data_IF_452525178338
#
_entry.id   IF_452525178338
#
_cell.length_a   1.000
_cell.length_b   1.000
_cell.length_c   1.000
_cell.angle_alpha   90.00
_cell.angle_beta   90.00
_cell.angle_gamma   90.00
#
_symmetry.space_group_name_H-M   'P 1'
#
loop_
_entity.id
_entity.type
_entity.pdbx_description
1 polymer ?
#
# COMPACT_ATOMS: atom_id res chain seq x y z
N UNK A 1 39.76 -1.03 41.83
CA UNK A 1 39.24 -0.75 40.73
C UNK A 1 38.53 -1.91 40.35
N UNK A 2 39.89 -2.79 39.65
CA UNK A 2 39.39 -3.93 38.51
C UNK A 2 38.34 -4.75 39.73
N UNK A 3 38.45 -5.16 40.80
CA UNK A 3 37.22 -5.58 41.51
C UNK A 3 35.94 -5.51 41.32
N UNK A 4 35.26 -4.18 40.88
CA UNK A 4 34.43 -3.72 40.64
C UNK A 4 33.90 -3.76 39.42
N UNK A 5 34.83 -3.65 38.17
CA UNK A 5 34.44 -4.02 36.90
C UNK A 5 34.10 -5.66 36.48
N UNK A 6 34.59 -6.04 36.85
CA UNK A 6 34.43 -7.64 37.49
C UNK A 6 32.80 -8.15 37.97
N UNK A 7 32.95 -7.44 38.84
CA UNK A 7 30.96 -7.62 39.50
C UNK A 7 29.82 -7.06 38.18
N UNK A 8 30.35 -5.91 38.23
CA UNK A 8 29.24 -5.28 37.15
C UNK A 8 29.07 -5.92 35.84
N UNK A 9 30.47 -6.78 34.79
CA UNK A 9 30.07 -7.67 34.56
C UNK A 9 29.45 -8.48 34.20
N UNK A 10 29.63 -9.41 35.34
CA UNK A 10 29.02 -10.44 35.89
C UNK A 10 27.42 -10.29 36.08
N UNK A 11 27.05 -9.28 36.75
CA UNK A 11 25.95 -8.40 36.96
C UNK A 11 25.48 -8.21 35.54
N UNK A 12 25.69 -8.00 34.65
CA UNK A 12 25.46 -7.58 33.26
C UNK A 12 24.95 -8.81 32.56
N UNK A 13 26.39 -10.25 32.42
CA UNK A 13 26.29 -11.02 31.74
C UNK A 13 24.91 -12.03 32.05
N UNK A 14 24.39 -11.94 33.47
CA UNK A 14 23.24 -12.68 34.07
C UNK A 14 22.08 -12.20 33.23
N UNK A 15 22.32 -10.44 33.51
CA UNK A 15 20.75 -10.08 32.71
C UNK A 15 20.51 -10.21 31.38
N UNK A 16 21.86 -10.40 30.79
CA UNK A 16 21.89 -10.61 29.14
C UNK A 16 21.55 -12.46 28.90
N UNK A 17 21.94 -13.42 29.65
CA UNK A 17 20.97 -14.67 29.64
C UNK A 17 19.93 -14.40 30.53
N UNK A 18 19.16 -13.95 31.86
CA UNK A 18 17.57 -13.82 31.22
C UNK A 18 17.02 -13.58 30.67
N UNK A 19 17.44 -12.19 29.51
CA UNK A 19 16.91 -12.05 28.81
C UNK A 19 16.52 -13.01 27.43
N UNK A 20 17.82 -13.63 27.31
CA UNK A 20 17.71 -15.10 26.20
C UNK A 20 16.55 -16.20 26.88
N UNK A 21 16.88 -16.25 27.76
CA UNK A 21 16.06 -17.40 28.42
C UNK A 21 13.87 -16.92 28.11
N UNK A 22 14.04 -15.88 28.35
CA UNK A 22 12.73 -14.94 28.53
C UNK A 22 12.10 -14.78 27.18
N UNK A 23 13.01 -14.70 26.00
CA UNK A 23 12.74 -14.59 24.21
C UNK A 23 12.57 -16.03 24.39
N UNK A 24 13.27 -17.52 24.67
CA UNK A 24 12.86 -18.71 24.24
C UNK A 24 11.53 -18.98 24.73
N UNK A 25 11.21 -18.47 26.04
CA UNK A 25 9.48 -18.74 27.19
C UNK A 25 8.57 -17.95 25.94
N UNK A 26 9.04 -16.57 25.20
CA UNK A 26 8.00 -15.70 24.96
C UNK A 26 7.72 -16.52 23.25
N UNK A 27 8.83 -17.09 22.80
CA UNK A 27 8.61 -17.55 21.47
C UNK A 27 7.85 -18.71 21.59
N UNK A 28 8.32 -19.79 22.47
CA UNK A 28 7.28 -21.20 23.30
C UNK A 28 5.02 -20.65 23.06
N UNK A 29 5.61 -19.93 23.58
CA UNK A 29 4.32 -18.74 23.75
C UNK A 29 3.45 -18.34 22.81
N UNK A 30 4.13 -17.64 21.75
CA UNK A 30 3.84 -17.24 20.48
C UNK A 30 3.58 -17.89 19.98
N UNK A 31 3.77 -19.23 19.23
CA UNK A 31 3.65 -20.64 18.72
C UNK A 31 2.38 -20.85 19.03
N UNK A 32 1.13 -20.37 19.32
CA UNK A 32 -0.19 -20.88 19.38
C UNK A 32 -0.76 -20.29 18.38
N UNK A 33 -1.43 -21.56 17.60
CA UNK A 33 -2.60 -21.60 16.57
C UNK A 33 -2.02 -21.02 14.96
N UNK A 34 -1.47 -20.18 15.11
CA UNK A 34 -1.79 -19.31 13.85
C UNK A 34 -0.34 -19.18 12.52
N UNK A 35 0.50 -19.78 12.90
CA UNK A 35 1.69 -20.29 12.15
C UNK A 35 2.11 -18.63 11.05
N UNK A 36 2.11 -17.49 11.82
CA UNK A 36 2.69 -16.42 11.26
C UNK A 36 3.48 -15.59 11.91
N UNK A 37 4.59 -15.03 12.11
CA UNK A 37 5.68 -14.69 12.50
C UNK A 37 4.99 -12.80 12.89
N UNK A 38 4.67 -12.58 14.38
CA UNK A 38 4.28 -11.13 14.72
C UNK A 38 5.21 -10.38 14.10
N UNK A 39 4.05 -9.08 13.33
CA UNK A 39 4.93 -7.61 13.06
C UNK A 39 5.77 -7.20 13.71
N UNK A 40 6.62 -6.33 13.48
CA UNK A 40 7.74 -5.93 14.12
C UNK A 40 6.91 -5.05 15.21
N UNK A 41 7.20 -5.71 16.89
CA UNK A 41 6.48 -4.52 17.32
C UNK A 41 7.59 -3.69 18.54
N UNK A 42 7.51 -2.24 18.34
CA UNK A 42 8.58 -1.99 19.07
C UNK A 42 8.38 -1.46 20.53
N UNK A 43 9.02 -2.35 21.06
CA UNK A 43 9.25 -2.49 22.60
C UNK A 43 9.99 -1.05 22.99
N UNK A 44 9.65 -0.84 24.13
CA UNK A 44 10.40 0.03 24.96
C UNK A 44 10.01 -0.30 26.68
N UNK A 45 11.31 -0.24 27.28
CA UNK A 45 11.49 -0.65 28.58
C UNK A 45 12.13 0.33 29.10
N UNK A 46 10.91 0.40 30.44
CA UNK A 46 11.09 1.62 31.91
C UNK A 46 12.23 1.22 32.27
N UNK A 47 12.59 2.59 33.05
CA UNK A 47 13.53 2.42 33.90
C UNK A 47 13.61 0.77 35.36
N UNK A 48 12.59 0.48 35.32
CA UNK A 48 12.69 -0.73 36.41
C UNK A 48 12.32 -2.02 35.26
N UNK A 49 12.33 -1.75 33.77
CA UNK A 49 12.61 -3.60 33.01
C UNK A 49 11.54 -3.99 32.77
N UNK A 50 10.43 -3.18 33.11
CA UNK A 50 8.91 -4.05 32.46
C UNK A 50 8.56 -3.33 31.26
N UNK A 51 8.15 -4.27 30.82
CA UNK A 51 7.55 -4.38 29.16
C UNK A 51 5.64 -3.66 29.11
N UNK A 52 5.57 -2.67 28.30
CA UNK A 52 4.22 -2.11 28.30
C UNK A 52 3.85 -2.31 26.60
N UNK A 53 2.83 -2.56 25.83
CA UNK A 53 2.55 -2.45 24.90
C UNK A 53 2.09 -0.52 24.45
N UNK A 54 2.98 -0.50 23.50
CA UNK A 54 2.43 0.99 22.60
C UNK A 54 1.18 1.61 22.85
N UNK A 55 0.18 0.95 22.98
CA UNK A 55 -1.54 1.21 23.22
C UNK A 55 -1.80 1.58 25.27
N UNK A 56 -0.96 1.22 25.69
CA UNK A 56 -1.55 1.35 27.03
C UNK A 56 -0.20 1.83 27.74
N UNK A 57 0.58 3.07 27.34
CA UNK A 57 1.09 3.53 28.21
C UNK A 57 0.67 4.43 29.03
N UNK A 58 0.19 4.69 30.27
CA UNK A 58 0.40 5.95 31.10
C UNK A 58 1.58 6.71 31.16
N UNK A 59 0.77 8.05 30.97
CA UNK A 59 1.73 9.04 30.57
C UNK A 59 1.57 10.41 32.43
N UNK A 60 2.84 10.87 32.83
CA UNK A 60 2.39 11.13 33.87
C UNK A 60 2.16 12.57 33.70
N UNK A 61 1.10 13.60 34.27
CA UNK A 61 0.83 14.57 34.18
C UNK A 61 1.92 15.70 34.42
N UNK A 62 2.59 16.79 33.65
CA UNK A 62 3.71 17.52 34.62
C UNK A 62 3.08 18.06 35.34
N UNK A 63 1.84 18.89 35.25
CA UNK A 63 1.16 19.47 36.05
C UNK A 63 0.62 19.09 37.33
N UNK A 64 -0.43 18.06 37.69
CA UNK A 64 -0.65 17.22 38.49
C UNK A 64 -0.18 15.82 39.27
N UNK A 65 0.76 15.77 38.10
CA UNK A 65 1.61 14.22 38.54
C UNK A 65 0.73 12.87 38.40
N UNK A 66 -0.33 13.05 38.33
CA UNK A 66 -1.46 12.05 37.98
C UNK A 66 -1.06 11.30 36.66
N UNK A 67 -1.74 9.72 36.80
CA UNK A 67 -1.48 9.25 35.88
C UNK A 67 -2.37 9.55 34.66
N UNK A 68 -2.39 9.08 33.46
CA UNK A 68 -2.94 9.34 32.19
C UNK A 68 -3.14 8.25 31.14
N UNK A 69 -3.87 7.80 30.59
CA UNK A 69 -3.56 7.17 29.64
C UNK A 69 -3.46 7.65 28.30
N UNK A 70 -1.94 7.07 27.77
CA UNK A 70 -1.70 8.07 26.81
C UNK A 70 -2.34 7.80 25.12
N UNK A 71 -3.71 7.83 25.12
CA UNK A 71 -4.49 8.30 24.03
C UNK A 71 -4.78 9.07 23.69
N UNK A 72 -4.67 9.87 22.96
CA UNK A 72 -5.13 11.11 22.80
C UNK A 72 -6.35 11.84 22.98
N UNK A 73 -7.26 11.79 22.77
CA UNK A 73 -8.29 11.91 23.72
C UNK A 73 -8.59 11.91 25.61
N UNK A 74 -7.86 11.11 25.80
CA UNK A 74 -7.71 10.76 27.16
C UNK A 74 -6.88 12.02 27.58
N UNK A 75 -5.83 12.59 27.07
CA UNK A 75 -4.35 13.54 27.29
C UNK A 75 -5.16 15.12 27.61
N UNK A 76 -6.18 15.43 26.11
CA UNK A 76 -6.76 16.15 26.33
C UNK A 76 -7.61 16.35 26.71
N UNK A 77 -8.81 15.80 27.18
CA UNK A 77 -10.07 15.18 28.22
C UNK A 77 -8.90 15.67 30.05
N UNK A 78 -7.97 14.85 30.05
CA UNK A 78 -7.18 15.59 31.72
C UNK A 78 -6.90 16.63 31.47
N UNK A 79 -6.29 17.60 30.55
CA UNK A 79 -5.29 18.44 30.40
C UNK A 79 -6.50 19.74 30.94
N UNK A 80 -7.68 19.63 30.19
CA UNK A 80 -8.87 20.36 30.75
C UNK A 80 -9.39 20.34 32.06
N UNK A 81 -9.45 19.59 32.33
CA UNK A 81 -9.72 19.35 33.57
C UNK A 81 -8.43 19.74 34.73
N UNK A 82 -7.18 19.45 34.70
CA UNK A 82 -6.07 19.52 35.57
C UNK A 82 -6.28 21.04 36.17
N UNK A 83 -6.00 21.10 37.78
CA UNK A 83 -6.37 22.25 38.95
C UNK A 83 -4.94 22.85 38.13
N UNK A 84 -4.03 22.38 38.27
CA UNK A 84 -2.84 23.00 37.69
C UNK A 84 -2.47 23.36 36.32
N UNK A 85 -3.10 22.73 35.70
CA UNK A 85 -2.45 22.97 33.99
C UNK A 85 -2.76 24.33 34.06
N UNK A 86 -1.46 25.40 33.41
CA UNK A 86 -1.56 26.66 32.70
C UNK A 86 -2.72 26.85 31.79
N UNK A 87 -2.96 28.27 31.65
CA UNK A 87 -4.11 28.24 30.02
C UNK A 87 -3.64 27.75 29.13
N UNK A 88 -2.36 28.16 28.20
CA UNK A 88 -1.71 28.09 27.66
C UNK A 88 -1.49 26.68 26.97
N UNK A 89 -1.30 25.58 28.15
CA UNK A 89 -1.39 23.97 28.51
C UNK A 89 -2.77 23.40 27.58
N UNK A 90 -3.95 24.05 27.95
CA UNK A 90 -5.06 23.63 28.01
C UNK A 90 -5.81 23.55 26.59
N UNK A 91 -6.72 22.57 26.10
CA UNK A 91 -6.38 22.72 24.24
C UNK A 91 -7.45 23.38 24.04
N UNK A 92 -7.77 24.24 22.88
CA UNK A 92 -8.96 25.47 23.04
C UNK A 92 -9.91 24.79 23.22
N UNK A 93 -10.70 26.00 23.69
CA UNK A 93 -12.47 25.90 24.07
C UNK A 93 -12.68 26.49 22.58
N UNK A 94 -13.43 25.64 21.74
CA UNK A 94 -13.81 25.44 20.87
C UNK A 94 -15.22 26.23 20.74
N UNK A 95 -16.04 27.40 20.83
CA UNK A 95 -17.52 28.21 21.42
C UNK A 95 -18.24 27.95 20.29
N UNK A 96 -19.02 26.95 19.44
CA UNK A 96 -20.30 27.58 18.59
C UNK A 96 -20.71 29.09 18.02
N UNK A 97 -19.96 30.20 18.35
CA UNK A 97 -20.33 31.42 18.41
C UNK A 97 -19.14 31.80 17.57
N UNK A 98 -18.27 31.84 17.38
CA UNK A 98 -16.99 32.54 16.63
C UNK A 98 -16.96 32.04 15.50
N UNK A 99 -18.07 32.38 14.75
CA UNK A 99 -17.73 32.10 13.08
C UNK A 99 -18.18 33.59 12.41
N UNK A 100 -18.35 34.91 12.88
CA UNK A 100 -18.17 36.04 12.08
C UNK A 100 -17.85 37.29 13.12
N UNK A 101 -16.42 36.92 12.25
CA UNK A 101 -16.07 38.62 11.55
C UNK A 101 -14.80 38.37 11.31
N UNK A 102 -14.45 38.21 10.18
CA UNK A 102 -13.34 38.82 9.49
C UNK A 102 -13.82 38.34 8.16
N UNK A 103 -13.12 39.47 7.21
CA UNK A 103 -13.64 39.77 5.82
C UNK A 103 -13.90 39.04 4.59
N UNK A 104 -14.98 39.37 3.69
CA UNK A 104 -15.45 38.44 2.56
C UNK A 104 -13.91 37.33 2.08
N UNK A 105 -14.08 36.26 1.95
CA UNK A 105 -13.98 35.63 1.35
C UNK A 105 -14.80 34.32 0.63
N UNK A 106 -15.12 34.02 -0.31
CA UNK A 106 -16.09 33.22 -1.04
C UNK A 106 -16.33 32.25 -0.69
N UNK A 107 -17.68 31.79 -0.19
CA UNK A 107 -17.79 30.81 0.37
C UNK A 107 -18.15 29.28 -0.65
N UNK A 108 -16.80 28.47 -0.21
CA UNK A 108 -17.23 27.08 -0.98
C UNK A 108 -17.42 25.93 0.22
N UNK A 109 -18.43 25.65 0.15
CA UNK A 109 -18.80 24.20 0.63
C UNK A 109 -17.94 23.54 0.57
N UNK A 110 -17.38 22.63 1.31
CA UNK A 110 -16.84 21.08 1.26
C UNK A 110 -16.01 20.60 2.79
N UNK A 111 -16.26 20.80 3.90
CA UNK A 111 -16.00 20.15 5.06
C UNK A 111 -16.40 18.87 5.77
N UNK A 112 -17.82 18.82 5.20
CA UNK A 112 -18.36 17.97 5.34
C UNK A 112 -18.31 16.57 4.47
N UNK A 113 -18.75 17.02 2.81
CA UNK A 113 -18.82 16.10 1.84
C UNK A 113 -17.44 15.15 1.67
N UNK A 114 -16.71 16.08 1.83
CA UNK A 114 -14.81 15.32 1.55
C UNK A 114 -14.88 14.42 2.67
N UNK A 115 -15.07 14.77 4.42
CA UNK A 115 -15.20 13.30 4.59
C UNK A 115 -16.48 12.49 4.40
N UNK A 116 -17.22 12.54 3.82
CA UNK A 116 -18.01 11.59 3.38
C UNK A 116 -17.69 10.43 2.17
N UNK A 117 -17.34 11.46 1.55
CA UNK A 117 -16.35 10.76 0.18
C UNK A 117 -15.12 10.10 0.39
N UNK A 118 -14.05 10.25 1.40
CA UNK A 118 -12.81 9.88 2.28
C UNK A 118 -13.81 8.35 2.79
N UNK A 119 -15.03 8.79 3.84
CA UNK A 119 -15.15 7.29 4.33
C UNK A 119 -15.73 6.32 3.20
N UNK A 120 -16.49 6.84 2.47
CA UNK A 120 -17.08 5.86 1.49
C UNK A 120 -15.93 5.43 0.50
N UNK A 121 -14.50 5.77 0.32
CA UNK A 121 -13.16 4.99 -0.23
C UNK A 121 -12.86 4.15 0.36
N UNK A 122 -12.43 4.70 1.95
CA UNK A 122 -11.98 3.31 2.94
C UNK A 122 -12.73 2.45 3.23
N UNK A 123 -14.38 2.90 3.30
CA UNK A 123 -15.18 1.35 3.25
C UNK A 123 -15.57 0.59 2.19
N UNK A 124 -15.57 1.00 0.90
CA UNK A 124 -14.96 0.60 -0.46
C UNK A 124 -13.41 -0.64 -0.21
N UNK A 125 -12.48 0.29 -0.05
CA UNK A 125 -11.22 -0.80 -0.17
C UNK A 125 -11.20 -1.76 1.02
N UNK A 126 -11.83 -1.46 2.27
CA UNK A 126 -11.67 -2.59 3.07
C UNK A 126 -12.67 -3.95 3.41
N UNK A 127 -14.04 -3.53 2.25
CA UNK A 127 -14.74 -4.24 2.02
C UNK A 127 -14.40 -5.09 1.06
N UNK A 128 -13.33 -5.01 0.10
CA UNK A 128 -12.59 -5.82 -0.64
C UNK A 128 -12.04 -6.45 -1.03
N UNK A 129 -11.01 -5.86 0.17
CA UNK A 129 -9.88 -6.60 0.80
C UNK A 129 -10.41 -7.34 1.60
N UNK A 130 -11.51 -7.41 2.22
CA UNK A 130 -12.13 -9.06 3.22
C UNK A 130 -12.61 -10.09 2.31
N UNK A 131 -13.23 -9.34 1.28
CA UNK A 131 -13.97 -10.44 0.63
C UNK A 131 -13.05 -10.97 -0.54
N UNK A 132 -11.66 -10.62 -1.27
CA UNK A 132 -10.64 -11.48 -1.90
C UNK A 132 -9.15 -11.23 -1.54
N UNK A 133 -8.78 -12.18 -1.06
CA UNK A 133 -7.38 -12.88 -0.28
C UNK A 133 -6.44 -12.51 -0.95
N UNK A 134 -6.76 -12.72 -2.75
CA UNK A 134 -5.29 -12.48 -3.38
C UNK A 134 -5.55 -10.72 -3.93
N UNK A 135 -5.99 -9.90 -3.05
CA UNK A 135 -5.84 -8.05 -3.67
C UNK A 135 -5.49 -7.91 -2.90
N UNK A 136 -4.90 -6.98 -3.32
CA UNK A 136 -3.77 -6.42 -2.29
C UNK A 136 -3.32 -4.79 -2.39
N UNK A 137 -3.53 -4.21 -1.37
CA UNK A 137 -3.68 -2.54 -1.73
C UNK A 137 -2.78 -1.81 -0.76
N UNK A 138 -1.60 -1.34 -1.13
CA UNK A 138 -0.65 -0.62 -0.28
C UNK A 138 -1.03 0.22 0.47
N UNK A 139 -0.54 0.77 1.95
CA UNK A 139 -1.57 1.59 2.56
C UNK A 139 -0.62 2.63 2.90
N UNK A 140 0.18 3.34 1.84
CA UNK A 140 1.07 4.30 2.42
C UNK A 140 0.80 5.81 2.03
N UNK A 141 1.02 6.66 2.96
CA UNK A 141 0.64 7.89 3.23
C UNK A 141 0.88 8.71 1.73
N UNK A 142 2.28 8.26 1.38
CA UNK A 142 2.21 9.06 0.03
C UNK A 142 1.90 8.79 -1.11
N UNK A 143 1.18 7.05 -0.96
CA UNK A 143 -0.11 7.09 -2.04
C UNK A 143 -1.24 8.18 -2.30
N UNK A 144 -2.01 7.92 -0.66
CA UNK A 144 -3.14 8.82 -0.95
C UNK A 144 -2.69 10.40 -1.41
N UNK A 145 -1.49 11.11 -1.04
CA UNK A 145 -0.99 12.50 -1.67
C UNK A 145 -0.67 12.45 -3.17
N UNK A 146 -0.15 11.13 -3.55
CA UNK A 146 0.00 11.06 -5.27
C UNK A 146 -1.23 10.64 -6.15
N UNK A 147 -2.26 9.93 -5.33
CA UNK A 147 -3.60 10.13 -5.83
C UNK A 147 -4.42 11.43 -5.91
N UNK A 148 -4.26 12.57 -5.07
CA UNK A 148 -4.52 13.41 -4.59
C UNK A 148 -4.16 14.40 -6.31
N UNK A 149 -2.84 14.22 -6.91
CA UNK A 149 -2.49 15.02 -7.42
C UNK A 149 -3.13 14.20 -8.60
N UNK A 150 -2.79 12.87 -9.14
CA UNK A 150 -3.34 12.45 -10.03
C UNK A 150 -4.56 12.63 -10.66
N UNK A 151 -5.71 13.22 -9.84
CA UNK A 151 -6.96 13.14 -9.69
C UNK A 151 -7.16 14.92 -10.13
N UNK A 152 -6.65 15.73 -9.84
CA UNK A 152 -6.85 17.17 -10.08
C UNK A 152 -6.71 17.49 -11.74
N UNK A 153 -8.08 17.71 -11.82
CA UNK A 153 -8.03 17.68 -13.70
C UNK A 153 -7.21 19.50 -14.02
N UNK A 154 -6.75 19.82 -13.17
CA UNK A 154 -5.96 21.20 -13.08
C UNK A 154 -4.32 20.90 -13.55
N UNK A 155 -4.10 19.72 -13.28
CA UNK A 155 -2.39 19.24 -13.90
C UNK A 155 -2.15 19.33 -14.97
N UNK A 156 -1.02 19.84 -15.28
CA UNK A 156 -0.47 19.72 -16.42
C UNK A 156 0.05 18.68 -17.05
N UNK A 157 0.22 18.17 -17.89
CA UNK A 157 0.84 16.68 -18.77
C UNK A 157 1.92 16.29 -17.91
N UNK A 158 2.53 17.18 -17.76
CA UNK A 158 3.92 16.93 -17.30
C UNK A 158 3.88 16.75 -15.40
N UNK A 159 2.99 17.75 -14.95
CA UNK A 159 2.72 17.34 -13.66
C UNK A 159 2.02 16.25 -13.36
N UNK A 160 1.49 15.45 -14.28
CA UNK A 160 0.65 13.83 -14.17
C UNK A 160 1.46 13.05 -14.76
N UNK A 161 2.30 12.92 -14.87
CA UNK A 161 3.42 11.98 -15.82
C UNK A 161 4.37 12.06 -14.35
N UNK A 162 4.87 12.90 -13.90
CA UNK A 162 5.78 13.20 -12.41
C UNK A 162 4.80 12.21 -11.56
N UNK A 163 4.37 12.38 -11.14
CA UNK A 163 3.11 11.83 -10.19
C UNK A 163 2.91 10.95 -10.35
N UNK A 164 2.80 10.44 -11.98
CA UNK A 164 2.31 9.17 -12.09
C UNK A 164 3.56 8.46 -11.66
N UNK A 165 4.45 8.77 -12.51
CA UNK A 165 5.90 7.72 -12.50
C UNK A 165 6.25 7.53 -10.95
N UNK A 166 5.93 8.31 -9.98
CA UNK A 166 6.37 7.59 -8.59
C UNK A 166 5.39 7.12 -8.31
N UNK A 167 4.02 7.37 -8.36
CA UNK A 167 3.11 6.44 -7.93
C UNK A 167 3.70 4.60 -8.41
N UNK A 168 3.41 4.64 -9.80
CA UNK A 168 3.55 3.61 -10.20
C UNK A 168 5.57 2.87 -9.74
N UNK A 169 6.26 3.88 -9.56
CA UNK A 169 7.39 3.50 -9.08
C UNK A 169 7.27 2.90 -7.65
N UNK A 170 6.55 3.26 -6.71
CA UNK A 170 5.82 2.11 -5.75
C UNK A 170 5.29 1.30 -5.81
N UNK A 171 4.58 1.32 -7.04
CA UNK A 171 3.32 0.12 -7.39
C UNK A 171 4.48 -1.35 -7.97
N UNK A 172 5.70 -0.61 -8.30
CA UNK A 172 6.79 -1.57 -9.26
C UNK A 172 7.11 -2.46 -7.75
N UNK A 173 7.87 -1.66 -6.87
CA UNK A 173 8.57 -2.22 -6.04
C UNK A 173 7.59 -2.98 -4.94
N UNK A 174 6.41 -3.06 -5.20
CA UNK A 174 5.45 -3.87 -4.08
C UNK A 174 5.25 -5.03 -4.78
N UNK A 175 4.82 -4.57 -6.41
CA UNK A 175 4.66 -5.88 -7.76
C UNK A 175 5.90 -6.68 -7.33
N UNK A 176 6.86 -6.41 -7.63
CA UNK A 176 8.31 -6.81 -7.12
C UNK A 176 8.64 -8.46 -6.29
N UNK A 177 8.32 -7.22 -5.25
CA UNK A 177 8.32 -7.70 -3.55
C UNK A 177 7.28 -8.80 -3.76
N UNK A 178 5.97 -8.82 -4.65
CA UNK A 178 4.80 -10.13 -4.54
C UNK A 178 4.98 -11.12 -5.11
N UNK A 179 5.86 -10.90 -6.18
CA UNK A 179 6.56 -12.13 -7.05
C UNK A 179 7.57 -13.57 -6.20
N UNK A 180 7.30 -13.10 -5.48
CA UNK A 180 8.05 -13.86 -4.24
C UNK A 180 9.73 -13.67 -4.10
N UNK A 181 9.62 -13.41 -2.77
CA UNK A 181 11.40 -12.71 -2.35
C UNK A 181 11.74 -14.62 -1.54
N UNK A 182 13.57 -14.51 -1.63
CA UNK A 182 13.79 -15.68 -1.13
C UNK A 182 14.62 -15.40 -0.04
N UNK A 183 14.84 -16.13 1.40
CA UNK A 183 15.99 -16.21 2.21
C UNK A 183 17.00 -16.50 1.58
N UNK A 184 17.92 -15.15 1.67
CA UNK A 184 19.32 -15.68 1.15
C UNK A 184 20.34 -14.78 2.82
N UNK A 185 21.12 -15.56 2.93
CA UNK A 185 22.40 -14.91 3.82
C UNK A 185 23.57 -14.75 3.03
N UNK A 186 24.18 -13.35 3.30
CA UNK A 186 25.34 -12.70 2.35
C UNK A 186 26.11 -12.09 3.33
N UNK A 187 27.50 -12.65 3.07
CA UNK A 187 28.53 -12.00 3.86
C UNK A 187 29.07 -10.70 3.43
N UNK A 188 28.84 -10.08 4.26
CA UNK A 188 29.13 -8.22 4.54
C UNK A 188 30.90 -8.05 4.42
N UNK A 189 31.20 -6.68 3.78
CA UNK A 189 32.58 -6.64 3.89
C UNK A 189 33.12 -6.29 4.95
N UNK A 190 32.52 -6.29 6.08
CA UNK A 190 33.13 -6.50 7.54
C UNK A 190 33.66 -8.29 8.14
N UNK A 191 32.94 -9.26 7.06
CA UNK A 191 33.26 -10.35 7.34
C UNK A 191 32.06 -10.80 8.29
N UNK A 192 30.48 -10.35 8.35
CA UNK A 192 29.79 -10.66 9.12
C UNK A 192 28.73 -11.22 8.42
N UNK A 193 27.81 -12.29 8.65
CA UNK A 193 26.83 -12.80 7.63
C UNK A 193 25.46 -11.85 7.76
N UNK A 194 25.11 -11.48 7.51
CA UNK A 194 23.57 -11.00 7.02
C UNK A 194 22.80 -11.41 6.13
N UNK A 195 21.53 -11.79 7.20
CA UNK A 195 20.10 -12.60 6.63
C UNK A 195 18.88 -11.36 5.94
N UNK A 196 18.50 -11.85 4.54
CA UNK A 196 17.53 -10.93 4.81
C UNK A 196 16.79 -11.33 3.50
N UNK A 197 15.93 -10.94 2.59
CA UNK A 197 15.34 -11.51 1.49
C UNK A 197 15.86 -10.54 0.18
N UNK A 198 15.97 -11.71 -0.77
CA UNK A 198 16.84 -11.67 -2.72
C UNK A 198 15.10 -12.04 -3.06
N UNK A 199 15.54 -10.46 -4.02
CA UNK A 199 14.14 -11.24 -5.31
C UNK A 199 14.53 -12.12 -6.07
N UNK A 200 13.47 -12.88 -6.71
CA UNK A 200 13.05 -13.71 -7.79
C UNK A 200 13.71 -13.02 -8.73
N UNK A 201 14.59 -13.75 -9.52
CA UNK A 201 15.25 -13.16 -11.00
C UNK A 201 14.45 -13.86 -12.60
N UNK A 202 13.43 -14.62 -12.48
CA UNK A 202 12.21 -15.55 -12.76
C UNK A 202 11.64 -14.79 -13.26
N UNK A 203 11.62 -13.68 -13.43
CA UNK A 203 9.89 -12.84 -14.28
C UNK A 203 10.38 -12.10 -15.11
N UNK A 204 8.27 -12.14 -16.14
CA UNK A 204 8.20 -11.35 -17.33
C UNK A 204 7.52 -10.71 -16.59
N UNK A 205 7.53 -9.46 -17.62
CA UNK A 205 6.45 -8.27 -17.44
C UNK A 205 5.22 -8.44 -18.78
N UNK A 206 4.38 -8.31 -18.72
CA UNK A 206 3.41 -8.05 -19.88
C UNK A 206 2.79 -6.70 -19.61
N UNK A 207 2.83 -5.43 -20.76
CA UNK A 207 2.18 -4.70 -20.93
C UNK A 207 0.87 -4.60 -21.73
N UNK A 208 -0.17 -4.34 -21.10
CA UNK A 208 -1.43 -3.77 -22.03
C UNK A 208 -1.68 -2.41 -22.68
N UNK A 209 -0.67 -2.55 -23.99
CA UNK A 209 -1.13 -0.83 -24.85
C UNK A 209 -1.77 -0.58 -25.03
N UNK A 210 -2.13 0.65 -24.90
CA UNK A 210 -0.82 1.73 -24.99
C UNK A 210 -0.37 2.13 -23.33
N UNK A 211 -1.29 2.14 -22.20
CA UNK A 211 -1.40 2.75 -20.96
C UNK A 211 -0.57 1.65 -20.13
N UNK A 212 -0.32 0.22 -20.19
CA UNK A 212 0.79 -0.67 -19.98
C UNK A 212 1.72 -0.06 -19.67
N UNK A 213 2.47 0.74 -20.89
CA UNK A 213 3.99 0.64 -21.12
C UNK A 213 4.15 1.95 -19.97
N UNK A 214 3.67 2.82 -19.58
CA UNK A 214 3.80 3.39 -18.53
C UNK A 214 4.55 3.13 -17.20
N UNK A 215 3.45 1.95 -16.87
CA UNK A 215 3.83 1.04 -15.79
C UNK A 215 5.52 0.01 -16.22
N UNK A 216 5.24 -0.42 -17.69
CA UNK A 216 6.48 -1.37 -17.75
C UNK A 216 7.73 -0.52 -17.71
N UNK A 217 7.69 0.82 -17.86
CA UNK A 217 8.77 1.82 -17.64
C UNK A 217 9.14 1.63 -16.40
N UNK A 218 8.59 1.61 -15.29
CA UNK A 218 8.70 1.85 -14.11
C UNK A 218 9.28 0.45 -13.53
N UNK A 219 9.11 -0.78 -14.08
CA UNK A 219 9.42 -1.85 -13.57
C UNK A 219 10.95 -1.88 -14.26
N UNK A 220 10.66 -1.73 -15.33
CA UNK A 220 12.56 -1.92 -15.44
C UNK A 220 13.49 -1.10 -15.03
N UNK A 221 12.82 0.02 -14.41
CA UNK A 221 13.75 0.86 -13.91
C UNK A 221 14.68 -0.05 -12.31
N UNK A 222 13.27 -0.40 -11.99
CA UNK A 222 13.30 -1.51 -10.68
C UNK A 222 14.03 -2.63 -10.95
N UNK A 223 13.67 -3.51 -11.57
CA UNK A 223 14.77 -4.66 -12.69
C UNK A 223 14.53 -4.89 -13.91
N UNK A 224 15.86 -3.92 -14.41
CA UNK A 224 16.35 -4.15 -15.87
C UNK A 224 16.79 -5.73 -16.58
N UNK A 225 16.49 -6.96 -15.45
CA UNK A 225 16.89 -8.08 -16.23
C UNK A 225 15.28 -8.66 -16.36
N UNK A 226 14.06 -8.25 -16.07
CA UNK A 226 12.73 -8.72 -16.30
C UNK A 226 12.11 -8.84 -18.04
N UNK A 227 12.34 -9.94 -18.09
CA UNK A 227 11.57 -10.50 -19.54
C UNK A 227 10.59 -9.67 -20.28
N UNK A 228 10.30 -9.00 -21.66
CA UNK A 228 9.34 -8.39 -21.63
C UNK A 228 8.55 -9.19 -22.42
N UNK A 229 6.77 -8.55 -22.35
CA UNK A 229 5.78 -9.33 -23.27
C UNK A 229 5.29 -8.05 -23.72
N UNK A 230 4.31 -8.01 -25.01
CA UNK A 230 3.47 -6.57 -25.21
C UNK A 230 2.08 -7.20 -25.92
N UNK A 231 1.18 -7.02 -25.59
CA UNK A 231 -0.22 -7.07 -26.00
C UNK A 231 -1.41 -6.02 -25.91
N UNK A 232 -1.67 -5.63 -27.37
CA UNK A 232 -1.89 -4.36 -27.69
C UNK A 232 -3.61 -5.52 -27.89
N UNK A 233 -4.58 -4.27 -26.48
CA UNK A 233 -6.00 -5.05 -26.82
C UNK A 233 -7.07 -3.86 -26.94
N UNK A 234 -7.92 -3.73 -27.91
CA UNK A 234 -8.32 -2.45 -28.21
C UNK A 234 -10.00 -3.18 -27.80
N UNK A 235 -10.65 -1.76 -27.26
CA UNK A 235 -11.93 -2.27 -27.08
C UNK A 235 -12.97 -2.01 -28.79
N UNK A 236 -13.63 -2.78 -29.22
CA UNK A 236 -14.58 -2.27 -30.57
C UNK A 236 -15.41 -0.89 -29.39
N UNK A 237 -14.86 0.23 -29.90
CA UNK A 237 -16.09 1.32 -29.61
C UNK A 237 -17.85 1.36 -30.56
N UNK A 238 -17.65 0.48 -31.78
CA UNK A 238 -19.08 0.99 -32.16
C UNK A 238 -19.78 0.12 -31.41
N UNK A 239 -19.36 -1.29 -30.85
CA UNK A 239 -20.68 -2.46 -29.78
C UNK A 239 -20.61 -1.67 -28.47
N UNK A 240 -21.98 -1.42 -28.00
CA UNK A 240 -22.45 -1.11 -26.67
C UNK A 240 -21.57 -2.10 -25.67
N UNK A 241 -21.70 -3.39 -25.92
CA UNK A 241 -20.32 -3.95 -25.07
C UNK A 241 -19.63 -3.75 -25.02
N UNK A 242 -18.17 -2.87 -25.83
CA UNK A 242 -17.35 -2.51 -25.59
C UNK A 242 -16.33 -3.64 -25.15
N UNK A 243 -16.49 -4.71 -26.24
CA UNK A 243 -16.18 -5.79 -26.51
C UNK A 243 -14.04 -5.83 -26.59
N UNK A 244 -13.55 -6.68 -25.87
CA UNK A 244 -12.39 -6.63 -26.14
C UNK A 244 -11.69 -7.55 -26.92
N UNK A 245 -10.79 -7.12 -28.08
CA UNK A 245 -10.06 -8.16 -29.45
C UNK A 245 -8.77 -7.28 -29.40
N UNK A 246 -8.10 -8.77 -29.33
CA UNK A 246 -6.45 -8.91 -29.35
C UNK A 246 -6.04 -8.16 -30.52
N UNK A 247 -5.53 -7.38 -30.95
CA UNK A 247 -4.39 -6.75 -32.33
C UNK A 247 -3.34 -7.20 -32.09
N UNK A 248 -2.85 -7.18 -31.22
CA UNK A 248 -1.29 -7.70 -31.52
C UNK A 248 -0.57 -8.50 -30.29
N UNK A 249 -0.02 -9.71 -30.37
CA UNK A 249 0.68 -10.36 -29.11
C UNK A 249 1.91 -10.35 -29.42
N UNK A 250 2.99 -10.32 -28.50
CA UNK A 250 4.33 -10.61 -28.79
C UNK A 250 5.00 -10.85 -27.17
N UNK A 251 5.05 -12.46 -27.01
CA UNK A 251 5.20 -12.84 -25.67
C UNK A 251 6.79 -13.20 -25.69
N UNK A 252 7.58 -13.25 -24.68
CA UNK A 252 8.66 -14.58 -24.33
C UNK A 252 8.22 -16.03 -25.32
N UNK A 253 9.26 -16.48 -25.75
CA UNK A 253 9.43 -18.06 -26.18
C UNK A 253 9.00 -18.54 -25.06
N UNK A 254 9.60 -18.73 -24.22
CA UNK A 254 9.88 -19.52 -22.50
C UNK A 254 8.78 -18.61 -21.54
N UNK A 255 7.99 -18.44 -22.08
CA UNK A 255 6.73 -17.23 -21.23
C UNK A 255 5.79 -18.45 -19.85
N UNK A 256 6.19 -19.94 -20.26
CA UNK A 256 5.22 -20.34 -19.25
C UNK A 256 6.61 -20.86 -18.43
N UNK A 257 8.01 -21.08 -18.55
CA UNK A 257 8.91 -21.18 -17.64
C UNK A 257 9.26 -19.78 -16.51
N UNK A 258 8.39 -19.06 -16.34
CA UNK A 258 8.30 -17.92 -15.46
C UNK A 258 7.87 -18.34 -13.81
N UNK A 259 8.68 -17.96 -13.41
CA UNK A 259 7.59 -18.30 -12.03
C UNK A 259 6.66 -17.30 -11.58
N UNK A 260 6.84 -16.13 -12.34
CA UNK A 260 6.12 -15.14 -11.74
C UNK A 260 5.60 -14.25 -13.47
N UNK A 261 4.77 -13.49 -13.89
CA UNK A 261 3.97 -12.89 -14.56
C UNK A 261 3.32 -11.76 -14.27
N UNK A 262 3.98 -10.50 -14.38
CA UNK A 262 3.63 -9.36 -14.31
C UNK A 262 2.89 -8.53 -15.43
N UNK A 263 1.40 -9.01 -15.76
CA UNK A 263 0.18 -7.87 -16.21
C UNK A 263 -0.15 -6.47 -15.53
N UNK A 264 0.68 -5.71 -16.37
CA UNK A 264 0.58 -4.30 -15.96
C UNK A 264 -0.54 -3.53 -16.96
N UNK A 265 -1.09 -2.79 -16.19
CA UNK A 265 -2.43 -1.99 -16.79
C UNK A 265 -2.66 -0.69 -15.59
N UNK A 266 -2.43 0.14 -16.10
CA UNK A 266 -2.83 1.45 -14.67
C UNK A 266 -4.69 1.42 -14.57
N UNK A 267 -5.21 0.85 -15.08
CA UNK A 267 -7.11 0.78 -15.19
C UNK A 267 -7.73 -0.14 -15.07
N UNK A 268 -8.43 -0.51 -13.77
CA UNK A 268 -9.25 -1.85 -14.08
C UNK A 268 -10.54 -1.22 -14.01
N UNK A 269 -11.34 -0.80 -14.77
CA UNK A 269 -12.45 -0.43 -14.78
C UNK A 269 -13.44 -1.51 -14.81
N UNK A 270 -13.97 -1.99 -15.96
CA UNK A 270 -15.03 -3.21 -16.50
C UNK A 270 -14.26 -4.83 -16.18
N UNK A 271 -12.68 -4.33 -16.01
CA UNK A 271 -12.23 -6.28 -16.24
C UNK A 271 -11.70 -6.57 -17.56
N UNK A 272 -12.89 -6.28 -19.07
CA UNK A 272 -12.15 -6.61 -19.84
C UNK A 272 -11.26 -6.96 -20.60
N UNK A 273 -10.63 -5.86 -20.41
CA UNK A 273 -9.14 -6.23 -21.48
C UNK A 273 -7.90 -6.69 -20.54
N UNK A 274 -8.47 -6.91 -19.19
CA UNK A 274 -7.63 -7.42 -18.22
C UNK A 274 -7.55 -8.84 -18.50
N UNK A 275 -8.78 -9.64 -18.62
CA UNK A 275 -9.29 -11.14 -18.96
C UNK A 275 -8.87 -11.21 -20.25
N UNK A 276 -9.09 -11.04 -20.83
CA UNK A 276 -8.75 -11.24 -22.01
C UNK A 276 -7.18 -11.77 -21.94
N UNK A 277 -5.98 -10.25 -21.76
CA UNK A 277 -4.79 -10.49 -21.45
C UNK A 277 -4.54 -11.75 -20.42
N UNK A 278 -5.36 -11.84 -19.27
CA UNK A 278 -5.56 -13.03 -19.13
C UNK A 278 -5.63 -14.46 -19.54
N UNK A 279 -6.49 -14.70 -20.44
CA UNK A 279 -6.93 -15.58 -21.13
C UNK A 279 -5.39 -15.94 -22.24
N UNK A 280 -5.16 -14.71 -23.20
CA UNK A 280 -3.72 -15.11 -23.82
C UNK A 280 -2.57 -15.88 -22.83
N UNK A 281 -2.31 -14.93 -21.65
CA UNK A 281 -1.15 -15.50 -20.55
C UNK A 281 -1.68 -16.92 -20.97
N UNK A 282 -2.62 -17.69 -20.12
CA UNK A 282 -3.39 -19.02 -19.93
C UNK A 282 -2.75 -20.01 -20.94
N UNK A 283 -3.49 -19.07 -22.11
CA UNK A 283 -3.37 -20.23 -23.57
C UNK A 283 -1.45 -20.15 -23.59
N UNK A 284 -0.71 -19.17 -23.93
CA UNK A 284 0.44 -19.56 -23.80
C UNK A 284 0.73 -20.89 -22.69
N UNK A 285 0.57 -21.22 -21.83
CA UNK A 285 0.79 -21.86 -20.48
C UNK A 285 1.31 -21.43 -19.25
N UNK A 286 0.80 -20.11 -19.07
CA UNK A 286 1.25 -19.53 -17.71
C UNK A 286 0.19 -20.19 -16.96
N UNK A 287 0.43 -20.71 -15.40
CA UNK A 287 -0.59 -20.83 -14.36
C UNK A 287 -1.10 -19.74 -14.04
N UNK A 288 -2.42 -19.53 -13.94
CA UNK A 288 -3.04 -18.69 -13.10
C UNK A 288 -2.53 -17.67 -12.40
N UNK A 289 -2.12 -18.93 -11.26
CA UNK A 289 -1.48 -18.24 -9.72
C UNK A 289 -0.49 -17.72 -10.08
N UNK A 290 0.60 -17.89 -11.22
CA UNK A 290 1.33 -16.93 -11.63
C UNK A 290 1.59 -15.77 -12.10
N UNK A 291 -0.05 -15.45 -12.04
CA UNK A 291 0.16 -14.02 -12.97
C UNK A 291 -0.44 -13.40 -11.33
N UNK A 292 0.25 -11.85 -11.59
CA UNK A 292 0.66 -10.72 -11.31
C UNK A 292 -0.07 -9.11 -11.59
N UNK A 293 -1.44 -9.20 -11.51
CA UNK A 293 -2.04 -8.43 -12.16
C UNK A 293 -1.80 -6.65 -11.47
N UNK A 294 -0.72 -5.96 -12.55
CA UNK A 294 -0.71 -4.52 -11.46
C UNK A 294 -1.40 -3.01 -11.92
N UNK A 295 -2.41 -2.59 -10.94
CA UNK A 295 -2.99 -1.53 -11.83
C UNK A 295 -2.60 -0.42 -10.68
N UNK A 296 -3.21 1.05 -11.20
CA UNK A 296 -3.00 2.22 -10.09
C UNK A 296 -4.91 2.79 -9.47
N UNK A 297 -5.67 2.24 -10.08
CA UNK A 297 -6.86 2.54 -9.62
C UNK A 297 -7.77 0.97 -10.42
N UNK A 298 -8.44 0.19 -9.39
CA UNK A 298 -9.58 -0.38 -9.66
C UNK A 298 -10.80 -0.12 -9.35
N UNK A 299 -11.80 -1.04 -9.95
CA UNK A 299 -13.20 -0.97 -9.51
C UNK A 299 -13.63 -2.41 -9.30
N UNK A 300 -14.72 -1.81 -7.91
CA UNK A 300 -15.25 -3.21 -7.67
C UNK A 300 -15.88 -4.55 -8.49
N UNK A 301 -16.86 -3.51 -9.57
CA UNK A 301 -17.54 -4.32 -10.64
C UNK A 301 -16.31 -5.20 -11.25
N UNK A 302 -15.05 -4.15 -11.78
CA UNK A 302 -14.55 -5.12 -12.93
C UNK A 302 -13.18 -6.23 -11.50
N UNK A 303 -13.03 -6.25 -10.19
CA UNK A 303 -12.70 -7.10 -9.77
C UNK A 303 -13.38 -7.85 -9.40
N UNK A 304 -15.04 -7.62 -9.25
CA UNK A 304 -15.16 -9.12 -8.94
C UNK A 304 -15.49 -9.92 -10.16
N UNK A 305 -15.98 -9.28 -11.50
CA UNK A 305 -15.80 -10.37 -12.70
C UNK A 305 -14.80 -10.88 -12.58
N UNK A 306 -13.41 -9.92 -12.60
CA UNK A 306 -11.81 -10.88 -12.95
C UNK A 306 -11.93 -11.94 -11.96
N UNK A 307 -12.41 -11.75 -10.46
CA UNK A 307 -11.88 -12.83 -9.33
C UNK A 307 -12.95 -14.10 -9.45
N UNK A 308 -13.98 -13.93 -9.97
CA UNK A 308 -15.26 -14.91 -10.35
C UNK A 308 -14.62 -15.53 -11.62
N UNK A 309 -13.82 -14.90 -12.50
CA UNK A 309 -13.38 -15.71 -13.89
C UNK A 309 -12.06 -16.48 -13.23
N UNK A 310 -11.14 -15.67 -12.76
CA UNK A 310 -9.79 -16.26 -12.13
C UNK A 310 -9.61 -15.94 -10.96
N UNK A 311 -10.05 -16.79 -10.27
CA UNK A 311 -9.86 -16.75 -8.31
C UNK A 311 -8.47 -16.82 -7.93
N UNK A 312 -7.28 -17.10 -8.74
CA UNK A 312 -6.00 -17.69 -8.36
C UNK A 312 -5.18 -16.55 -8.88
N UNK A 313 -5.34 -15.35 -9.42
CA UNK A 313 -5.08 -14.14 -10.41
C UNK A 313 -4.79 -13.29 -8.61
N UNK A 314 -3.31 -12.87 -8.25
CA UNK A 314 -3.14 -11.77 -7.59
C UNK A 314 -3.39 -10.57 -8.04
N UNK A 315 -4.22 -10.09 -7.58
CA UNK A 315 -3.99 -7.90 -7.78
C UNK A 315 -3.61 -7.26 -7.06
N UNK A 316 -2.78 -6.19 -7.82
CA UNK A 316 -2.03 -5.25 -6.50
C UNK A 316 -2.70 -4.00 -7.48
N UNK A 317 -3.31 -3.11 -6.65
CA UNK A 317 -3.75 -2.12 -7.09
C UNK A 317 -3.20 -0.95 -5.95
N UNK A 318 -3.01 0.53 -6.30
CA UNK A 318 -2.96 1.60 -5.20
C UNK A 318 -4.54 1.96 -5.00
N UNK A 319 -5.59 2.01 -5.59
CA UNK A 319 -6.83 2.40 -4.71
C UNK A 319 -7.73 1.90 -5.85
N UNK A 320 -9.27 1.73 -4.89
CA UNK A 320 -10.15 0.86 -5.64
C UNK A 320 -11.41 2.36 -5.63
N UNK A 321 -11.75 2.62 -6.48
CA UNK A 321 -12.83 3.67 -6.58
C UNK A 321 -14.38 3.14 -6.80
N UNK A 322 -15.27 3.23 -6.38
CA UNK A 322 -16.67 2.63 -6.03
C UNK A 322 -17.54 2.63 -7.17
N UNK A 323 -17.63 3.49 -8.22
CA UNK A 323 -18.51 3.22 -9.17
C UNK A 323 -17.27 3.59 -11.00
N UNK A 324 -18.56 2.79 -12.05
CA UNK A 324 -18.40 3.28 -12.68
C UNK A 324 -19.49 3.82 -13.28
N UNK A 325 -19.42 5.13 -14.28
CA UNK A 325 -20.13 5.81 -15.23
C UNK A 325 -20.94 4.85 -16.47
N UNK A 326 -21.85 5.81 -16.80
CA UNK A 326 -22.91 5.52 -18.36
C UNK A 326 -21.69 4.68 -19.33
N UNK A 327 -20.54 5.61 -19.82
CA UNK A 327 -19.57 5.32 -20.35
C UNK A 327 -18.37 4.04 -20.27
N UNK A 328 -18.80 3.53 -18.44
CA UNK A 328 -17.72 2.73 -18.40
C UNK A 328 -16.31 2.99 -17.77
N UNK A 329 -16.37 4.69 -17.15
CA UNK A 329 -15.43 5.27 -16.69
C UNK A 329 -15.11 4.99 -14.89
N UNK A 330 -14.41 4.65 -14.71
CA UNK A 330 -14.23 5.09 -13.16
C UNK A 330 -14.64 6.24 -12.49
N UNK A 331 -15.16 6.29 -11.22
CA UNK A 331 -15.47 7.38 -10.72
C UNK A 331 -15.26 7.12 -9.25
N UNK A 332 -14.70 8.49 -8.27
CA UNK A 332 -14.23 9.68 -9.20
C UNK A 332 -12.93 9.57 -10.07
N UNK A 333 -12.39 8.35 -10.18
CA UNK A 333 -11.57 7.98 -11.15
C UNK A 333 -9.96 8.97 -11.72
N UNK A 334 -9.56 8.99 -12.86
CA UNK A 334 -8.35 9.31 -12.83
C UNK A 334 -8.36 10.18 -14.57
N UNK A 335 -10.16 10.16 -14.96
CA UNK A 335 -10.00 10.25 -16.28
C UNK A 335 -9.55 9.06 -17.55
N UNK A 336 -9.10 9.54 -18.49
CA UNK A 336 -8.39 8.66 -19.43
C UNK A 336 -6.59 8.64 -18.83
N UNK A 337 -6.34 7.46 -18.70
CA UNK A 337 -4.85 7.50 -17.79
C UNK A 337 -4.01 7.68 -19.08
N UNK A 338 -4.03 6.71 -20.26
CA UNK A 338 -3.16 6.92 -20.97
C UNK A 338 -2.62 8.54 -21.85
N UNK A 339 -4.15 9.16 -22.42
CA UNK A 339 -4.23 10.56 -22.61
C UNK A 339 -3.92 11.48 -22.06
N UNK A 340 -3.74 11.60 -20.74
CA UNK A 340 -3.11 12.60 -19.72
C UNK A 340 -2.39 12.49 -19.47
N UNK A 341 -0.78 11.28 -19.77
CA UNK A 341 0.29 10.41 -19.53
C UNK A 341 0.70 11.12 -20.87
N UNK A 342 0.84 10.47 -22.01
CA UNK A 342 0.92 10.73 -23.27
C UNK A 342 1.11 11.82 -23.75
N UNK A 343 -0.40 12.87 -23.26
CA UNK A 343 -0.47 13.88 -24.27
C UNK A 343 -1.05 14.04 -25.55
N UNK A 344 -2.17 12.88 -25.31
CA UNK A 344 -3.00 12.88 -26.29
C UNK A 344 -4.41 13.18 -26.41
N UNK A 345 -4.81 13.49 -25.33
CA UNK A 345 -6.17 14.13 -24.85
C UNK A 345 -6.37 15.25 -25.56
N UNK A 346 -7.48 15.81 -25.51
CA UNK A 346 -8.06 16.66 -26.55
C UNK A 346 -8.34 17.90 -25.04
#
# INVERSE_FOLDING_TARGET
MLKIVLTMAEKQLQKLKYGDELMEAAEQIARGKTGRPPAAVRIHFDETGRMKNASTSLLVCKFCHKEVAGRAISLEGHLKKCPNAPEEARPPKVTKKEKLSRPEVVNGGGKGEHKQAMKKLCTVTTSMEGKFRNLMVPKLGAIQSLHLMLRDKRSTHIQFKQHADRLMRILAEEALAACAMEFATVWTPNGMEYSGMRPNNNLCAVSIQRSGDCLLEQVLRCDPAVSVGKLLIQRDETLTEKTPMLFYSKLPPRLASFDRVLLLDPMLATGGSAMMAIQVLLNSGVDEMNIVLVNVVSCPIGLSYLFQAYPSVKVLTSAIDPELNANKSVLPGLGSFGDRYYNTGN
#
